data_IF_774456496517
#
_entry.id   IF_774456496517
#
_cell.length_a   1.000
_cell.length_b   1.000
_cell.length_c   1.000
_cell.angle_alpha   90.00
_cell.angle_beta   90.00
_cell.angle_gamma   90.00
#
_symmetry.space_group_name_H-M   'P 1'
#
loop_
_entity.id
_entity.type
_entity.pdbx_description
1 polymer ?
#
# COMPACT_ATOMS: atom_id res chain seq x y z
N UNK A 1 -35.22 -77.43 -43.29
CA UNK A 1 -33.70 -77.57 -42.83
C UNK A 1 -33.37 -75.65 -42.92
N UNK A 2 -33.72 -75.19 -42.57
CA UNK A 2 -33.44 -73.66 -42.76
C UNK A 2 -32.45 -73.07 -42.41
N UNK A 3 -30.80 -72.70 -42.74
CA UNK A 3 -29.59 -72.29 -42.35
C UNK A 3 -29.86 -70.59 -42.10
N UNK A 4 -30.03 -70.65 -40.76
CA UNK A 4 -30.23 -68.97 -40.32
C UNK A 4 -28.37 -68.63 -40.33
N UNK A 5 -28.14 -67.10 -40.83
CA UNK A 5 -26.80 -66.60 -40.97
C UNK A 5 -26.47 -66.11 -39.10
N UNK A 6 -25.66 -66.49 -38.36
CA UNK A 6 -24.92 -66.44 -37.08
C UNK A 6 -24.44 -65.20 -37.82
N UNK A 7 -25.49 -63.69 -36.95
CA UNK A 7 -24.80 -62.58 -37.16
C UNK A 7 -23.83 -62.12 -36.10
N UNK A 8 -22.35 -62.19 -36.40
CA UNK A 8 -21.33 -61.77 -35.64
C UNK A 8 -21.47 -60.47 -35.00
N UNK A 9 -21.22 -59.79 -34.27
CA UNK A 9 -21.03 -58.01 -34.50
C UNK A 9 -19.76 -57.86 -34.31
N UNK A 10 -19.51 -57.25 -35.83
CA UNK A 10 -18.00 -56.69 -36.04
C UNK A 10 -17.67 -55.83 -35.11
N UNK A 11 -16.29 -56.16 -34.30
CA UNK A 11 -16.07 -55.61 -32.96
C UNK A 11 -15.47 -54.11 -33.67
N UNK A 12 -15.90 -53.32 -32.95
CA UNK A 12 -16.27 -51.56 -33.01
C UNK A 12 -14.26 -51.36 -33.26
N UNK A 13 -13.65 -50.53 -34.23
CA UNK A 13 -12.87 -50.19 -34.15
C UNK A 13 -12.01 -49.34 -33.11
N UNK A 14 -11.14 -50.09 -32.25
CA UNK A 14 -10.00 -49.70 -31.41
C UNK A 14 -9.49 -48.62 -31.73
N UNK A 15 -9.99 -47.36 -31.44
CA UNK A 15 -9.33 -45.87 -31.57
C UNK A 15 -8.12 -45.82 -31.09
N UNK A 16 -6.66 -44.99 -31.68
CA UNK A 16 -5.86 -44.60 -31.28
C UNK A 16 -5.92 -43.82 -29.68
N UNK A 17 -4.71 -44.33 -29.35
CA UNK A 17 -4.34 -42.99 -27.97
C UNK A 17 -4.72 -41.49 -28.66
N UNK A 18 -4.36 -41.44 -29.35
CA UNK A 18 -4.41 -40.08 -29.99
C UNK A 18 -5.83 -39.47 -30.85
N UNK A 19 -6.42 -40.46 -31.31
CA UNK A 19 -7.89 -40.28 -31.19
C UNK A 19 -8.59 -40.22 -30.06
N UNK A 20 -8.34 -41.24 -29.26
CA UNK A 20 -9.00 -40.68 -27.10
C UNK A 20 -8.95 -39.22 -26.63
N UNK A 21 -7.42 -38.79 -27.27
CA UNK A 21 -7.14 -37.87 -26.48
C UNK A 21 -7.48 -36.94 -27.65
N UNK A 22 -7.90 -36.61 -28.38
CA UNK A 22 -8.43 -35.44 -29.46
C UNK A 22 -9.65 -35.46 -28.87
N UNK A 23 -10.92 -36.44 -28.79
CA UNK A 23 -11.97 -36.85 -28.44
C UNK A 23 -12.29 -35.74 -26.91
N UNK A 24 -11.40 -36.35 -26.36
CA UNK A 24 -10.97 -36.28 -24.77
C UNK A 24 -11.11 -34.49 -24.63
N UNK A 25 -10.11 -33.70 -25.09
CA UNK A 25 -10.27 -32.19 -26.00
C UNK A 25 -11.18 -31.49 -26.81
N UNK A 26 -12.15 -32.36 -27.59
CA UNK A 26 -12.90 -31.93 -27.85
C UNK A 26 -14.54 -31.79 -27.44
N UNK A 27 -14.38 -33.04 -26.59
CA UNK A 27 -15.48 -33.27 -25.38
C UNK A 27 -14.83 -32.37 -23.89
N UNK A 28 -14.19 -31.66 -24.18
CA UNK A 28 -13.64 -30.78 -23.12
C UNK A 28 -14.36 -29.16 -22.95
N UNK A 29 -14.78 -29.00 -24.22
CA UNK A 29 -16.08 -28.59 -24.12
C UNK A 29 -16.79 -27.83 -22.65
N UNK A 30 -16.66 -26.93 -21.82
CA UNK A 30 -16.91 -26.65 -20.29
C UNK A 30 -18.43 -27.65 -20.10
N UNK A 31 -18.06 -28.03 -18.73
CA UNK A 31 -19.33 -28.80 -18.41
C UNK A 31 -20.39 -27.56 -18.64
N UNK A 32 -22.00 -28.27 -18.65
CA UNK A 32 -23.09 -26.78 -19.27
C UNK A 32 -23.26 -25.87 -17.75
N UNK A 33 -23.01 -24.52 -17.95
CA UNK A 33 -22.79 -24.14 -16.51
C UNK A 33 -24.80 -23.74 -15.71
N UNK A 34 -24.21 -24.84 -14.78
CA UNK A 34 -25.93 -24.54 -13.96
C UNK A 34 -26.45 -23.30 -14.55
N UNK A 35 -27.53 -22.72 -14.69
CA UNK A 35 -28.24 -21.58 -14.44
C UNK A 35 -27.96 -21.04 -12.71
N UNK A 36 -28.02 -21.97 -11.31
CA UNK A 36 -27.41 -21.26 -10.54
C UNK A 36 -25.55 -20.81 -11.03
N UNK A 37 -25.57 -21.77 -11.51
CA UNK A 37 -23.95 -21.22 -11.24
C UNK A 37 -23.55 -19.80 -11.87
N UNK A 38 -24.08 -19.62 -12.84
CA UNK A 38 -23.63 -18.34 -13.58
C UNK A 38 -24.48 -17.10 -12.81
N UNK A 39 -25.57 -17.26 -12.28
CA UNK A 39 -25.83 -16.45 -11.05
C UNK A 39 -25.68 -16.23 -9.84
N UNK A 40 -24.88 -17.42 -9.42
CA UNK A 40 -24.06 -17.41 -8.30
C UNK A 40 -22.83 -16.51 -8.61
N UNK A 41 -22.34 -16.69 -9.97
CA UNK A 41 -20.54 -16.18 -10.63
C UNK A 41 -20.79 -14.61 -10.34
N UNK A 42 -22.11 -14.38 -11.39
CA UNK A 42 -22.41 -12.95 -11.05
C UNK A 42 -22.60 -11.99 -9.98
N UNK A 43 -23.51 -12.66 -9.12
CA UNK A 43 -23.12 -12.00 -7.90
C UNK A 43 -22.10 -12.04 -6.85
N UNK A 44 -21.37 -12.83 -7.49
CA UNK A 44 -20.01 -12.80 -6.61
C UNK A 44 -19.02 -11.72 -7.37
N UNK A 45 -19.34 -11.58 -8.84
CA UNK A 45 -18.47 -10.43 -9.65
C UNK A 45 -19.15 -9.22 -8.68
N UNK A 46 -20.31 -8.84 -8.71
CA UNK A 46 -21.24 -7.67 -8.14
C UNK A 46 -20.40 -7.05 -6.95
N UNK A 47 -20.11 -8.34 -6.09
CA UNK A 47 -20.14 -7.88 -4.30
C UNK A 47 -18.05 -7.79 -4.73
N UNK A 48 -17.57 -8.16 -5.35
CA UNK A 48 -16.15 -7.73 -5.65
C UNK A 48 -15.90 -6.11 -6.38
N UNK A 49 -16.54 -6.39 -7.22
CA UNK A 49 -16.90 -4.93 -7.88
C UNK A 49 -17.34 -3.58 -6.76
N UNK A 50 -18.25 -4.02 -6.07
CA UNK A 50 -18.59 -3.14 -4.72
C UNK A 50 -17.56 -3.15 -4.23
N UNK A 51 -16.97 -4.05 -3.65
CA UNK A 51 -16.07 -3.74 -2.55
C UNK A 51 -14.83 -3.19 -3.09
N UNK A 52 -14.51 -3.54 -4.61
CA UNK A 52 -13.23 -2.55 -4.95
C UNK A 52 -14.02 -0.97 -5.04
N UNK A 53 -15.15 -0.85 -5.40
CA UNK A 53 -15.32 0.77 -5.54
C UNK A 53 -15.56 1.62 -3.95
N UNK A 54 -16.02 0.42 -3.18
CA UNK A 54 -15.56 1.69 -1.67
C UNK A 54 -14.45 1.26 -0.94
N UNK A 55 -13.64 0.25 -1.62
CA UNK A 55 -12.37 0.36 -0.83
C UNK A 55 -11.61 1.52 -0.49
N UNK A 56 -11.51 2.66 -1.90
CA UNK A 56 -10.55 3.42 -2.01
C UNK A 56 -11.30 4.83 -1.14
N UNK A 57 -12.79 5.06 -1.48
CA UNK A 57 -13.02 6.05 -0.64
C UNK A 57 -13.39 5.95 0.91
N UNK A 58 -13.79 4.65 1.59
CA UNK A 58 -13.77 4.10 2.92
C UNK A 58 -12.27 4.48 3.55
N UNK A 59 -11.47 4.20 2.67
CA UNK A 59 -10.08 3.89 3.22
C UNK A 59 -9.43 4.75 2.95
N UNK A 60 -9.92 5.62 2.04
CA UNK A 60 -9.22 7.82 1.84
C UNK A 60 -9.72 8.37 3.29
N UNK A 61 -11.38 7.83 3.55
CA UNK A 61 -11.77 8.73 4.99
C UNK A 61 -10.95 8.08 6.42
N UNK A 62 -10.42 6.91 5.98
CA UNK A 62 -10.03 6.42 7.42
C UNK A 62 -8.62 7.07 7.42
N UNK A 63 -7.60 7.02 6.81
CA UNK A 63 -6.34 6.97 6.41
C UNK A 63 -5.92 8.71 6.63
N UNK A 64 -7.20 9.55 6.31
CA UNK A 64 -6.68 10.93 6.14
C UNK A 64 -7.19 11.76 7.63
N UNK A 65 -5.94 11.67 8.00
CA UNK A 65 -5.97 12.91 9.54
C UNK A 65 -4.76 13.68 9.33
N UNK A 66 -5.37 14.83 9.18
CA UNK A 66 -4.39 15.87 8.74
C UNK A 66 -4.95 16.47 10.40
N UNK A 67 -3.94 16.48 11.63
CA UNK A 67 -3.76 17.27 12.65
C UNK A 67 -3.29 18.69 12.50
N UNK A 68 -3.97 19.85 12.56
CA UNK A 68 -3.49 21.26 12.39
C UNK A 68 -3.91 22.11 13.66
N UNK A 69 -3.96 21.21 14.65
CA UNK A 69 -4.51 21.63 16.48
C UNK A 69 -2.71 22.92 16.60
N UNK A 70 -2.68 23.85 16.69
CA UNK A 70 -2.47 25.03 17.10
C UNK A 70 -1.78 25.03 18.50
N UNK A 71 -2.62 24.11 19.64
CA UNK A 71 -1.96 23.79 20.86
C UNK A 71 -1.17 22.70 21.29
N UNK A 72 -0.49 21.98 20.37
CA UNK A 72 -0.14 20.94 20.72
C UNK A 72 1.05 20.84 21.49
N UNK A 73 1.31 20.06 22.15
CA UNK A 73 2.36 20.01 23.18
C UNK A 73 3.02 19.05 23.54
N UNK A 74 4.52 19.33 22.98
CA UNK A 74 5.24 18.21 24.13
C UNK A 74 5.35 17.73 24.90
N UNK A 75 6.04 16.60 24.79
CA UNK A 75 6.09 15.64 26.72
C UNK A 75 6.82 16.65 27.42
N UNK A 76 6.62 16.48 28.48
CA UNK A 76 7.69 17.16 29.31
C UNK A 76 9.05 16.87 29.20
N UNK A 77 9.97 18.12 29.06
CA UNK A 77 10.88 17.92 28.92
C UNK A 77 11.99 17.88 30.45
N UNK A 78 12.92 17.09 30.27
CA UNK A 78 13.87 17.09 31.79
C UNK A 78 14.35 18.22 31.78
N UNK A 79 14.88 18.75 32.61
CA UNK A 79 15.92 19.86 32.72
C UNK A 79 17.21 20.31 32.19
N UNK A 80 17.78 21.20 31.10
CA UNK A 80 18.55 21.21 30.30
C UNK A 80 18.10 20.70 29.26
N UNK A 81 17.03 20.10 28.78
CA UNK A 81 16.31 19.30 27.26
C UNK A 81 15.79 20.60 26.41
N UNK A 82 15.84 21.16 25.47
CA UNK A 82 15.62 21.87 24.48
C UNK A 82 14.27 21.98 24.01
N UNK A 83 13.08 22.64 24.73
CA UNK A 83 11.73 22.60 24.42
C UNK A 83 11.03 22.55 22.55
N UNK A 84 12.10 22.99 21.98
CA UNK A 84 11.48 23.15 20.57
C UNK A 84 11.82 21.96 20.20
N UNK A 85 13.49 21.20 20.78
CA UNK A 85 13.72 20.17 19.97
C UNK A 85 12.66 19.02 20.30
N UNK A 86 11.89 19.34 21.56
CA UNK A 86 11.00 18.08 22.00
C UNK A 86 9.75 17.90 21.08
N UNK A 87 9.73 19.53 20.77
CA UNK A 87 8.16 20.01 20.14
C UNK A 87 8.66 18.94 18.44
N UNK A 88 9.53 19.44 17.73
CA UNK A 88 9.86 19.15 16.58
C UNK A 88 10.19 17.35 16.94
N UNK A 89 10.42 16.41 17.72
CA UNK A 89 10.39 15.26 17.60
C UNK A 89 9.13 14.71 17.71
N UNK A 90 8.16 15.60 18.44
CA UNK A 90 6.92 15.33 19.04
C UNK A 90 6.00 15.46 17.71
N UNK A 91 6.22 15.91 16.64
CA UNK A 91 5.25 16.33 15.54
C UNK A 91 5.73 15.28 14.54
N UNK A 92 7.25 15.22 14.38
CA UNK A 92 7.85 13.88 13.54
C UNK A 92 7.14 12.39 13.66
N UNK A 93 7.20 12.07 15.02
CA UNK A 93 6.86 10.99 15.78
C UNK A 93 5.35 10.76 15.30
N UNK A 94 4.64 11.95 15.51
CA UNK A 94 3.19 12.16 15.48
C UNK A 94 2.72 11.20 13.69
N UNK A 95 3.21 12.51 12.97
CA UNK A 95 3.40 11.91 11.34
C UNK A 95 3.65 11.01 10.77
N UNK A 96 5.31 10.31 11.26
CA UNK A 96 5.59 9.31 10.63
C UNK A 96 5.15 7.97 11.62
N UNK A 97 5.05 8.13 12.63
CA UNK A 97 4.37 6.72 13.58
C UNK A 97 3.07 6.25 13.94
N UNK A 98 2.84 7.57 14.40
CA UNK A 98 1.09 7.52 14.85
C UNK A 98 0.02 8.08 14.10
N UNK A 99 0.66 8.70 12.90
CA UNK A 99 -0.26 9.07 11.40
C UNK A 99 0.69 8.32 10.84
N UNK A 100 -0.35 7.14 9.92
CA UNK A 100 0.97 6.59 8.64
C UNK A 100 1.01 7.74 8.01
N UNK A 101 2.93 7.40 7.50
CA UNK A 101 3.47 8.08 6.48
C UNK A 101 2.73 8.28 4.94
N UNK A 102 2.14 8.48 4.57
CA UNK A 102 1.38 8.51 2.93
C UNK A 102 1.99 8.91 1.79
N UNK A 103 3.04 9.73 1.86
CA UNK A 103 3.75 10.05 0.53
C UNK A 103 4.24 9.72 -0.52
N UNK A 104 4.74 8.07 0.38
CA UNK A 104 5.18 6.84 -0.89
C UNK A 104 4.40 5.85 -1.18
N UNK A 105 2.83 6.12 -0.82
CA UNK A 105 2.29 4.72 -0.56
C UNK A 105 1.87 4.53 -2.46
N UNK A 106 1.71 2.86 -2.55
CA UNK A 106 1.77 2.59 -4.01
C UNK A 106 0.14 2.78 -4.05
N UNK A 107 -0.04 3.35 -5.58
CA UNK A 107 -1.19 3.39 -6.30
C UNK A 107 -2.29 1.97 -5.62
N UNK A 108 -1.88 0.80 -5.24
CA UNK A 108 -2.83 0.02 -4.55
C UNK A 108 -3.90 0.02 -3.21
N UNK A 109 -2.99 1.33 -2.55
CA UNK A 109 -3.43 1.41 -1.51
C UNK A 109 -4.38 3.17 -1.56
N UNK A 110 -5.27 2.97 -0.84
CA UNK A 110 -6.36 4.34 -0.78
C UNK A 110 -5.76 5.52 -0.51
N UNK A 111 -4.47 5.54 0.10
CA UNK A 111 -3.72 6.99 0.50
C UNK A 111 -3.21 7.25 -0.38
N UNK A 112 -2.72 6.68 -2.01
CA UNK A 112 -2.27 6.76 -2.98
C UNK A 112 -3.12 7.92 -3.99
N UNK A 113 -4.66 7.84 -3.57
CA UNK A 113 -5.32 9.37 -3.81
C UNK A 113 -5.59 10.59 -3.25
N UNK A 114 -4.91 10.60 -2.24
CA UNK A 114 -4.74 11.64 -1.24
C UNK A 114 -4.05 12.73 -1.86
N UNK A 115 -4.37 13.95 -1.61
CA UNK A 115 -3.47 15.08 -1.97
C UNK A 115 -2.75 16.18 -0.50
N UNK A 116 -3.97 16.00 -0.20
CA UNK A 116 -3.71 16.80 0.92
C UNK A 116 -3.07 16.42 2.61
N UNK A 117 -3.13 15.10 2.56
CA UNK A 117 -2.53 14.60 3.50
C UNK A 117 -1.35 13.79 3.00
N UNK A 118 -0.62 13.35 2.24
CA UNK A 118 0.97 13.26 1.72
C UNK A 118 1.44 15.00 1.62
N UNK A 119 1.07 15.75 1.15
CA UNK A 119 1.41 17.23 0.83
C UNK A 119 1.82 18.09 2.37
N UNK A 120 0.31 18.01 3.41
CA UNK A 120 0.73 18.10 4.69
C UNK A 120 2.12 17.62 5.70
N UNK A 121 1.95 16.37 5.40
CA UNK A 121 2.96 15.22 5.90
C UNK A 121 4.57 15.63 5.46
N UNK A 122 4.92 15.68 3.90
CA UNK A 122 5.86 16.03 3.16
C UNK A 122 6.07 17.94 3.74
N UNK A 123 5.45 18.80 3.97
CA UNK A 123 5.29 20.15 3.83
C UNK A 123 5.93 20.65 5.35
N UNK A 124 5.39 19.48 6.62
CA UNK A 124 5.76 19.82 7.79
C UNK A 124 7.31 19.14 8.13
N UNK A 125 7.77 17.74 7.41
CA UNK A 125 9.14 17.60 7.67
C UNK A 125 10.04 18.12 6.90
N UNK A 126 9.79 19.08 5.88
CA UNK A 126 10.81 20.27 5.33
C UNK A 126 10.90 21.10 5.78
N UNK A 127 9.28 22.05 6.74
CA UNK A 127 9.95 22.94 7.75
C UNK A 127 10.68 22.54 8.89
N UNK A 128 10.53 21.39 9.39
CA UNK A 128 11.38 20.62 10.87
C UNK A 128 12.52 20.33 10.20
N UNK A 129 13.07 20.41 8.76
CA UNK A 129 14.40 20.14 8.61
C UNK A 129 15.10 21.42 8.16
N UNK A 130 14.59 22.82 7.98
CA UNK A 130 14.98 23.89 7.95
C UNK A 130 15.14 24.77 9.57
N UNK A 131 14.22 23.94 10.49
CA UNK A 131 14.42 24.76 11.75
C UNK A 131 15.94 23.92 12.02
N UNK A 132 15.71 22.61 12.15
CA UNK A 132 17.31 21.93 12.53
C UNK A 132 18.40 22.56 12.21
N UNK A 133 18.28 22.94 10.78
CA UNK A 133 19.48 23.52 10.15
C UNK A 133 19.42 24.79 10.85
N UNK A 134 18.72 25.65 11.10
CA UNK A 134 18.69 26.87 11.30
C UNK A 134 19.34 26.68 12.85
N UNK A 135 18.59 26.09 13.55
CA UNK A 135 19.02 25.36 15.28
C UNK A 135 20.62 25.16 15.48
N UNK A 136 20.72 24.54 13.97
CA UNK A 136 22.55 23.56 14.44
C UNK A 136 23.04 25.23 14.19
N UNK A 137 22.94 25.98 13.07
CA UNK A 137 24.08 27.30 12.79
C UNK A 137 24.10 27.82 14.23
N UNK A 138 22.96 28.72 14.38
CA UNK A 138 22.23 28.77 15.95
C UNK A 138 22.96 29.23 16.80
N UNK A 139 23.24 27.42 17.55
CA UNK A 139 23.90 27.20 18.32
C UNK A 139 25.56 27.16 18.17
N UNK A 140 25.58 26.92 16.72
CA UNK A 140 27.43 26.52 16.98
C UNK A 140 27.75 28.53 17.04
N UNK A 141 27.20 29.28 16.40
CA UNK A 141 27.56 30.64 16.57
C UNK A 141 27.64 31.40 18.17
N UNK A 142 26.42 31.37 18.83
CA UNK A 142 26.09 31.45 19.69
C UNK A 142 27.00 30.78 20.79
N UNK A 143 27.65 29.39 20.70
CA UNK A 143 29.06 29.40 21.43
C UNK A 143 30.45 29.18 21.28
N UNK A 144 30.34 30.13 20.46
CA UNK A 144 31.59 30.57 20.02
C UNK A 144 32.34 29.86 19.51
N UNK A 145 32.18 28.12 19.27
CA UNK A 145 33.19 27.16 18.73
C UNK A 145 32.28 27.05 17.35
N UNK A 146 33.24 26.77 16.26
CA UNK A 146 32.58 26.23 14.78
C UNK A 146 32.46 24.74 15.32
N UNK A 147 32.17 24.03 16.03
CA UNK A 147 31.69 22.84 16.43
C UNK A 147 30.42 22.76 16.45
N UNK A 148 29.49 22.17 15.46
CA UNK A 148 27.98 21.89 15.88
C UNK A 148 27.81 20.85 16.38
N UNK A 149 26.79 20.70 16.84
CA UNK A 149 25.79 19.64 17.86
C UNK A 149 25.85 18.61 16.50
N UNK A 150 26.38 17.60 17.04
CA UNK A 150 26.77 16.52 15.79
C UNK A 150 24.83 15.73 15.83
N UNK A 151 24.56 15.62 16.59
CA UNK A 151 23.42 14.66 16.48
C UNK A 151 22.20 15.67 16.01
N UNK A 152 22.05 17.10 16.60
CA UNK A 152 21.34 17.89 15.86
C UNK A 152 21.32 18.26 13.94
N UNK A 153 22.91 18.41 13.48
CA UNK A 153 23.28 18.01 12.41
C UNK A 153 22.83 16.35 12.02
N UNK A 154 23.68 15.26 12.23
CA UNK A 154 22.86 14.03 11.58
C UNK A 154 21.09 14.20 11.92
N UNK A 155 20.51 14.67 12.54
CA UNK A 155 18.65 14.79 12.64
C UNK A 155 18.31 15.81 11.31
N UNK A 156 19.10 17.08 11.35
CA UNK A 156 18.77 17.80 9.86
C UNK A 156 18.96 17.12 8.38
N UNK A 157 20.41 15.89 8.96
CA UNK A 157 20.54 15.47 7.68
C UNK A 157 19.19 14.33 7.24
N UNK A 158 19.09 13.51 7.99
CA UNK A 158 17.49 12.60 7.89
C UNK A 158 16.71 13.48 7.36
N UNK A 159 16.33 14.67 7.86
CA UNK A 159 15.22 15.21 7.85
C UNK A 159 14.83 15.51 5.96
N UNK A 160 16.25 15.79 5.45
CA UNK A 160 16.30 16.59 4.03
C UNK A 160 15.65 15.14 3.40
N UNK A 161 15.75 13.94 3.29
CA UNK A 161 15.50 12.88 2.55
C UNK A 161 14.20 13.25 1.72
N UNK A 162 14.27 12.98 0.27
CA UNK A 162 13.69 12.89 -0.22
C UNK A 162 12.09 11.84 0.16
N UNK A 163 11.13 12.94 -0.18
CA UNK A 163 9.66 11.68 1.27
C UNK A 163 9.20 10.95 -0.20
N UNK A 164 9.65 11.05 -1.45
CA UNK A 164 8.93 10.49 -2.38
C UNK A 164 10.45 9.42 -3.12
N UNK A 165 10.80 8.97 -2.27
CA UNK A 165 11.52 7.81 -2.78
C UNK A 165 11.39 6.61 -2.14
N UNK A 166 11.08 5.52 -3.14
CA UNK A 166 10.47 4.12 -2.86
C UNK A 166 12.16 3.30 -1.96
N UNK A 167 11.38 2.17 -2.01
CA UNK A 167 12.43 0.52 -1.49
C UNK A 167 13.20 0.48 -2.35
N UNK A 168 12.50 0.59 -3.55
CA UNK A 168 13.17 -0.13 -4.91
C UNK A 168 14.04 0.83 -6.00
N UNK A 169 14.24 2.04 -5.46
CA UNK A 169 15.00 3.07 -6.65
C UNK A 169 16.54 2.55 -7.00
#
# INVERSE_FOLDING_TARGET
MTFEPEFTPEAAPRLSWWERTRQRLASGGGAPSTPGRRRALRRVGWVILILLLLYYPLGMLWIHRIDANPDFQAPATAPGESRTVAIMAALIDRETVQHRWTPNDPFFIPSWMLDNMPNYQTGMVAAMARIAVELTDHIGRARGTSQADQDLERAAGNLKYAPDVWIWD
#
